data_IF_381014343929
#
_entry.id   IF_381014343929
#
_cell.length_a   1.000
_cell.length_b   1.000
_cell.length_c   1.000
_cell.angle_alpha   90.00
_cell.angle_beta   90.00
_cell.angle_gamma   90.00
#
_symmetry.space_group_name_H-M   'P 1'
#
loop_
_entity.id
_entity.type
_entity.pdbx_description
1 polymer ?
#
# COMPACT_ATOMS: atom_id res chain seq x y z
N UNK A 1 11.89 6.15 -15.01
CA UNK A 1 11.82 6.05 -13.75
C UNK A 1 9.86 5.87 -14.78
N UNK A 2 9.48 4.65 -13.87
CA UNK A 2 8.15 4.27 -14.16
C UNK A 2 7.24 3.64 -13.13
N UNK A 3 6.20 4.54 -13.18
CA UNK A 3 5.56 4.03 -11.75
C UNK A 3 4.87 2.66 -11.59
N UNK A 4 4.79 2.37 -10.27
CA UNK A 4 4.50 0.81 -10.38
C UNK A 4 2.92 0.67 -10.40
N UNK A 5 2.25 1.54 -10.21
CA UNK A 5 0.95 2.04 -10.49
C UNK A 5 0.64 3.01 -10.87
N UNK A 6 -0.94 3.38 -11.64
CA UNK A 6 -1.18 4.51 -11.82
C UNK A 6 -2.84 4.37 -12.03
N UNK A 7 -3.90 5.33 -11.15
CA UNK A 7 -5.14 4.86 -11.30
C UNK A 7 -5.41 6.27 -11.27
N UNK A 8 -6.49 6.92 -11.86
CA UNK A 8 -7.50 8.05 -12.14
C UNK A 8 -7.72 8.76 -10.96
N UNK A 9 -7.53 9.75 -10.64
CA UNK A 9 -7.88 10.48 -9.41
C UNK A 9 -7.13 10.54 -8.08
N UNK A 10 -7.91 11.03 -6.85
CA UNK A 10 -7.14 11.22 -5.79
C UNK A 10 -6.49 10.30 -5.17
N UNK A 11 -5.42 9.62 -4.40
CA UNK A 11 -5.29 8.63 -3.38
C UNK A 11 -6.41 8.43 -2.13
N UNK A 12 -6.94 7.84 -2.32
CA UNK A 12 -8.17 7.31 -0.87
C UNK A 12 -7.66 6.19 -0.10
N UNK A 13 -8.43 5.64 1.00
CA UNK A 13 -8.65 4.39 1.68
C UNK A 13 -8.27 3.00 0.26
N UNK A 14 -9.00 3.19 -0.33
CA UNK A 14 -9.60 2.21 -2.19
C UNK A 14 -8.64 2.23 -2.59
N UNK A 15 -7.51 3.06 -2.63
CA UNK A 15 -6.33 3.43 -3.81
C UNK A 15 -5.41 2.70 -2.85
N UNK A 16 -5.06 3.16 -1.50
CA UNK A 16 -3.92 2.78 -0.61
C UNK A 16 -3.63 0.91 0.00
N UNK A 17 -5.56 0.15 -0.43
CA UNK A 17 -5.51 -1.02 -0.08
C UNK A 17 -5.40 -1.48 -1.37
N UNK A 18 -5.60 -1.44 -2.60
CA UNK A 18 -5.18 -1.97 -4.29
C UNK A 18 -4.08 -2.04 -4.14
N UNK A 19 -3.22 -0.60 -3.74
CA UNK A 19 -1.65 -0.60 -3.83
C UNK A 19 -1.24 -1.78 -3.43
N UNK A 20 -1.81 -2.00 -2.04
CA UNK A 20 -1.03 -3.16 -0.94
C UNK A 20 -0.95 -4.07 -1.29
N UNK A 21 -2.74 -4.47 -2.01
CA UNK A 21 -2.72 -6.05 -2.00
C UNK A 21 -2.12 -6.55 -3.12
N UNK A 22 -2.10 -5.51 -3.98
CA UNK A 22 -1.67 -5.62 -5.88
C UNK A 22 -0.51 -5.22 -6.32
N UNK A 23 0.00 -4.88 -5.73
CA UNK A 23 1.72 -4.13 -6.07
C UNK A 23 2.99 -4.59 -4.89
N UNK A 24 2.64 -4.05 -3.61
CA UNK A 24 2.52 -4.30 -2.69
C UNK A 24 3.09 -5.82 -1.75
N UNK A 25 2.31 -6.05 -1.31
CA UNK A 25 2.39 -7.39 -0.58
C UNK A 25 3.06 -8.54 -1.47
N UNK A 26 2.82 -8.78 -2.79
CA UNK A 26 3.64 -10.00 -3.49
C UNK A 26 5.13 -9.75 -3.42
N UNK A 27 5.55 -8.56 -2.96
CA UNK A 27 6.59 -8.34 -3.11
C UNK A 27 7.55 -8.65 -2.00
N UNK A 28 6.68 -8.62 -0.88
CA UNK A 28 6.79 -9.05 0.68
C UNK A 28 7.73 -10.27 1.14
N UNK A 29 8.61 -10.41 1.69
CA UNK A 29 9.22 -11.32 2.72
C UNK A 29 9.10 -11.16 4.06
N UNK A 30 9.13 -12.31 4.80
CA UNK A 30 9.60 -12.36 6.11
C UNK A 30 10.36 -11.49 6.51
N UNK A 31 10.61 -10.78 7.53
CA UNK A 31 11.78 -10.18 7.69
C UNK A 31 12.13 -8.71 7.34
N UNK A 32 11.20 -7.93 5.76
CA UNK A 32 11.24 -6.96 5.46
C UNK A 32 10.34 -5.78 6.47
N UNK A 33 10.82 -4.87 6.02
CA UNK A 33 10.30 -3.67 6.80
C UNK A 33 9.76 -2.43 6.03
N UNK A 34 8.06 -2.39 6.08
CA UNK A 34 7.07 -1.14 5.06
C UNK A 34 7.62 -0.15 5.82
N UNK A 35 7.85 0.86 4.77
CA UNK A 35 7.92 2.32 5.43
C UNK A 35 6.87 3.11 4.59
N UNK A 36 6.43 3.78 5.10
CA UNK A 36 5.10 4.37 4.14
C UNK A 36 5.37 5.99 4.83
N UNK A 37 4.34 6.76 4.39
CA UNK A 37 3.93 8.48 4.50
C UNK A 37 2.51 8.56 5.35
N UNK A 38 3.03 9.60 6.10
CA UNK A 38 2.14 9.56 7.23
C UNK A 38 0.71 10.34 6.61
N UNK A 39 0.32 9.25 5.91
CA UNK A 39 -1.11 9.81 5.14
C UNK A 39 -2.05 9.25 6.08
N UNK A 40 -3.42 9.63 6.56
CA UNK A 40 -4.27 8.71 7.12
C UNK A 40 -5.17 7.70 6.59
N UNK A 41 -4.85 7.88 5.00
CA UNK A 41 -5.20 6.66 4.27
C UNK A 41 -4.28 4.99 4.32
N UNK A 42 -2.67 5.36 4.63
CA UNK A 42 -2.01 4.85 5.25
C UNK A 42 -2.27 3.82 6.48
N UNK A 43 -3.29 4.51 7.44
CA UNK A 43 -3.17 4.06 8.89
C UNK A 43 -4.21 3.38 8.57
N UNK A 44 -4.67 2.67 7.69
CA UNK A 44 -6.20 1.89 7.55
C UNK A 44 -6.10 0.63 8.57
N UNK A 45 -7.15 0.02 9.03
CA UNK A 45 -6.54 -1.13 9.37
C UNK A 45 -6.24 -2.41 8.50
N UNK A 46 -7.22 -2.51 7.41
CA UNK A 46 -7.24 -2.98 6.52
C UNK A 46 -5.30 -3.43 5.87
N UNK A 47 -4.97 -2.30 5.86
CA UNK A 47 -3.47 -1.94 5.34
C UNK A 47 -2.53 -2.76 6.63
N UNK A 48 -3.03 -2.28 7.59
CA UNK A 48 -1.92 -3.00 8.79
C UNK A 48 -2.26 -4.41 8.90
N UNK A 49 -3.30 -5.03 8.62
CA UNK A 49 -3.65 -6.52 8.85
C UNK A 49 -2.94 -7.03 7.51
N UNK A 50 -3.21 -6.83 6.22
CA UNK A 50 -2.01 -6.75 4.79
C UNK A 50 -0.82 -7.23 4.85
N UNK A 51 -0.12 -6.87 5.90
CA UNK A 51 1.41 -6.24 5.41
C UNK A 51 1.55 -7.10 6.91
N UNK A 52 1.29 -7.56 7.51
CA UNK A 52 1.24 -8.47 9.07
C UNK A 52 1.39 -10.12 8.93
#
# INVERSE_FOLDING_TARGET
>A
MTASMTIDGGIDNTAVMLFTNKVLCPTLRPGNVVIMDNLSSHKSKNVEEAIN
#
